data_IF_565798893358
#
_entry.id   IF_565798893358
#
_cell.length_a   1.000
_cell.length_b   1.000
_cell.length_c   1.000
_cell.angle_alpha   90.00
_cell.angle_beta   90.00
_cell.angle_gamma   90.00
#
_symmetry.space_group_name_H-M   'P 1'
#
loop_
_entity.id
_entity.type
_entity.pdbx_description
1 polymer ?
#
# COMPACT_ATOMS: atom_id res chain seq x y z
N UNK A 1 -17.44 -6.62 -12.99
CA UNK A 1 -17.28 -6.29 -11.44
C UNK A 1 -15.80 -5.54 -11.18
N UNK A 2 -15.80 -4.31 -11.51
CA UNK A 2 -14.43 -3.86 -10.72
C UNK A 2 -13.47 -4.76 -9.94
N UNK A 3 -12.23 -5.43 -10.39
CA UNK A 3 -11.65 -6.29 -9.11
C UNK A 3 -10.78 -5.31 -8.05
N UNK A 4 -11.02 -5.12 -7.04
CA UNK A 4 -9.98 -4.51 -6.05
C UNK A 4 -8.70 -5.18 -5.94
N UNK A 5 -7.85 -5.14 -6.50
CA UNK A 5 -6.60 -5.74 -6.82
C UNK A 5 -5.30 -4.67 -6.32
N UNK A 6 -4.46 -4.96 -5.81
CA UNK A 6 -3.00 -4.43 -5.87
C UNK A 6 -2.35 -5.17 -6.46
N UNK A 7 -1.21 -4.60 -7.33
CA UNK A 7 -0.26 -5.23 -7.54
C UNK A 7 1.11 -4.12 -7.51
N UNK A 8 2.00 -4.54 -7.23
CA UNK A 8 3.45 -4.13 -7.21
C UNK A 8 4.67 -4.68 -7.17
N UNK A 9 5.36 -3.90 -8.23
CA UNK A 9 6.72 -4.50 -8.89
C UNK A 9 7.61 -3.61 -7.67
N UNK A 10 8.53 -4.11 -7.38
CA UNK A 10 10.21 -3.50 -7.26
C UNK A 10 10.81 -4.26 -7.80
N UNK A 11 11.20 -3.46 -8.73
CA UNK A 11 12.39 -3.82 -9.71
C UNK A 11 14.20 -3.73 -9.49
N UNK A 12 14.02 -2.89 -8.74
CA UNK A 12 15.30 -3.22 -8.08
C UNK A 12 15.52 -4.46 -7.45
N UNK A 13 14.73 -5.03 -6.29
CA UNK A 13 14.90 -6.25 -5.71
C UNK A 13 13.96 -7.67 -6.69
N UNK A 14 13.41 -7.44 -7.57
CA UNK A 14 12.86 -8.42 -8.13
C UNK A 14 11.56 -9.24 -7.49
N UNK A 15 10.72 -8.10 -6.29
CA UNK A 15 9.71 -8.34 -5.68
C UNK A 15 8.71 -8.05 -6.63
N UNK A 16 7.60 -8.75 -6.49
CA UNK A 16 6.48 -8.63 -7.21
C UNK A 16 5.57 -9.21 -6.27
N UNK A 17 4.31 -8.61 -6.03
CA UNK A 17 3.30 -8.89 -5.11
C UNK A 17 2.14 -8.17 -5.64
N UNK A 18 1.02 -9.56 -5.35
CA UNK A 18 0.07 -9.94 -5.83
C UNK A 18 -0.71 -9.58 -4.93
N UNK A 19 -1.94 -8.61 -4.64
CA UNK A 19 -3.03 -8.47 -3.68
C UNK A 19 -4.39 -9.34 -4.00
N UNK A 20 -4.37 -10.36 -3.46
CA UNK A 20 -5.34 -11.63 -3.20
C UNK A 20 -6.47 -11.11 -3.15
N UNK A 21 -6.56 -10.35 -2.01
CA UNK A 21 -7.91 -9.95 -1.18
C UNK A 21 -7.26 -8.86 -0.32
N UNK A 22 -8.70 -8.01 0.07
CA UNK A 22 -8.63 -7.07 0.82
C UNK A 22 -9.13 -6.84 2.08
N UNK A 23 -8.46 -6.90 2.92
CA UNK A 23 -8.84 -6.86 4.48
C UNK A 23 -9.46 -5.49 5.42
N UNK A 24 -8.52 -4.44 4.55
CA UNK A 24 -9.02 -3.33 5.63
C UNK A 24 -8.62 -2.46 4.80
N UNK A 25 -9.41 -1.33 5.02
CA UNK A 25 -9.22 -0.28 4.15
C UNK A 25 -9.85 1.06 5.05
N UNK A 26 -8.91 2.00 5.25
CA UNK A 26 -9.91 3.33 6.40
C UNK A 26 -8.38 4.23 6.58
N UNK A 27 -8.40 5.28 6.89
CA UNK A 27 -7.75 6.11 7.64
C UNK A 27 -6.15 5.19 8.36
N UNK A 28 -5.35 5.61 8.65
CA UNK A 28 -4.67 5.09 9.69
C UNK A 28 -5.12 5.39 11.27
N UNK A 29 -4.52 4.49 12.07
CA UNK A 29 -5.20 4.85 13.19
C UNK A 29 -4.86 5.66 14.24
N UNK A 30 -3.58 6.74 13.60
CA UNK A 30 -2.42 7.83 14.43
C UNK A 30 -3.06 8.92 13.99
N UNK A 31 -3.25 9.09 12.41
CA UNK A 31 -4.25 10.21 11.62
C UNK A 31 -5.25 10.42 11.39
N UNK A 32 -6.36 11.12 11.13
CA UNK A 32 -7.55 11.22 10.55
C UNK A 32 -7.10 12.17 9.15
N UNK A 33 -5.91 11.95 8.66
CA UNK A 33 -5.80 13.02 7.63
C UNK A 33 -6.42 12.61 6.40
N UNK A 34 -7.53 13.08 6.09
CA UNK A 34 -8.43 13.18 5.42
C UNK A 34 -7.58 12.98 3.72
N UNK A 35 -6.97 13.18 3.33
CA UNK A 35 -6.05 12.73 2.29
C UNK A 35 -4.80 11.22 2.36
N UNK A 36 -5.08 10.83 3.91
CA UNK A 36 -4.22 9.06 3.85
C UNK A 36 -5.33 8.20 3.92
N UNK A 37 -5.00 7.08 3.69
CA UNK A 37 -5.33 6.00 3.68
C UNK A 37 -4.41 4.82 3.42
N UNK A 38 -5.06 3.55 4.28
CA UNK A 38 -4.34 2.38 4.86
C UNK A 38 -4.94 1.32 4.01
N UNK A 39 -4.71 0.53 3.15
CA UNK A 39 -5.42 -0.67 2.88
C UNK A 39 -4.17 -1.73 3.20
N UNK A 40 -4.77 -2.88 3.86
CA UNK A 40 -4.41 -4.02 4.23
C UNK A 40 -5.01 -5.47 3.64
N UNK A 41 -4.17 -6.14 3.38
CA UNK A 41 -4.87 -7.73 2.59
C UNK A 41 -3.86 -8.91 2.50
N UNK A 42 -4.77 -9.62 2.14
CA UNK A 42 -3.69 -10.54 1.71
C UNK A 42 -2.81 -10.86 0.39
N UNK A 43 -1.68 -11.53 -0.30
CA UNK A 43 -0.60 -11.31 -1.32
C UNK A 43 -0.27 -12.77 -1.45
N UNK A 44 -0.26 -12.80 -2.30
CA UNK A 44 1.21 -13.32 -3.38
C UNK A 44 2.52 -12.72 -3.42
N UNK A 45 3.84 -13.41 -3.09
CA UNK A 45 4.75 -12.37 -3.04
C UNK A 45 5.45 -13.46 -3.96
N UNK A 46 6.32 -13.27 -5.25
CA UNK A 46 6.99 -13.74 -6.39
C UNK A 46 6.47 -15.60 -6.23
N UNK A 47 4.58 -15.27 -6.60
CA UNK A 47 3.92 -16.43 -7.20
C UNK A 47 3.67 -17.28 -5.20
N UNK A 48 4.52 -16.64 -4.75
CA UNK A 48 4.29 -17.25 -3.01
C UNK A 48 3.20 -17.18 -2.28
N UNK A 49 2.09 -17.97 -2.07
CA UNK A 49 0.88 -17.68 -1.11
C UNK A 49 1.53 -17.25 0.53
N UNK A 50 0.49 -16.66 1.38
CA UNK A 50 0.92 -16.64 2.62
C UNK A 50 1.36 -15.54 3.00
N UNK A 51 1.39 -14.17 2.31
CA UNK A 51 2.05 -13.08 2.88
C UNK A 51 0.84 -11.60 3.13
N UNK A 52 0.90 -11.01 3.90
CA UNK A 52 -0.07 -9.78 3.85
C UNK A 52 1.16 -9.05 3.46
N UNK A 53 0.08 -7.74 2.87
CA UNK A 53 0.42 -5.99 2.61
C UNK A 53 0.11 -5.30 3.41
N UNK A 54 0.82 -4.11 4.07
CA UNK A 54 0.13 -3.03 4.19
C UNK A 54 0.52 -1.81 3.58
N UNK A 55 -0.45 -0.91 2.27
CA UNK A 55 0.12 -0.09 1.68
C UNK A 55 -0.46 1.39 2.71
N UNK A 56 0.18 2.63 2.73
CA UNK A 56 -0.33 3.58 2.88
C UNK A 56 -0.08 4.61 1.83
N UNK A 57 -1.33 5.29 1.51
CA UNK A 57 -1.13 6.11 0.80
C UNK A 57 -1.85 7.99 0.78
N UNK A 58 -1.07 8.62 1.05
CA UNK A 58 -1.13 10.17 0.86
C UNK A 58 -1.10 10.62 -0.41
N UNK A 59 -2.44 11.36 -1.09
CA UNK A 59 -2.79 12.28 -1.66
C UNK A 59 -2.49 14.11 -1.30
N UNK A 60 -1.66 14.63 -1.58
CA UNK A 60 -1.15 15.79 -0.85
C UNK A 60 -1.48 16.85 -2.42
N UNK A 61 -2.28 16.34 -3.52
CA UNK A 61 -2.94 17.32 -4.48
C UNK A 61 -2.00 17.29 -5.56
N UNK A 62 -2.76 18.07 -7.01
CA UNK A 62 -2.03 17.96 -8.36
C UNK A 62 -0.89 18.69 -8.21
N UNK A 63 0.27 18.68 -8.93
CA UNK A 63 0.30 17.67 -9.66
C UNK A 63 0.98 16.38 -9.65
N UNK A 64 0.80 15.51 -8.27
CA UNK A 64 1.30 14.74 -7.65
C UNK A 64 2.36 14.70 -7.13
N UNK A 65 3.14 15.75 -6.97
CA UNK A 65 4.30 15.60 -6.55
C UNK A 65 4.07 15.97 -5.22
N UNK A 66 4.49 15.28 -4.14
CA UNK A 66 4.29 15.04 -2.70
C UNK A 66 3.41 14.10 -2.42
N UNK A 67 2.61 13.18 -3.24
CA UNK A 67 2.37 12.28 -2.94
C UNK A 67 3.13 11.54 -2.33
N UNK A 68 2.71 10.28 -1.47
CA UNK A 68 3.15 8.82 -0.45
C UNK A 68 2.73 8.05 -0.78
N UNK A 69 3.45 6.60 -1.48
CA UNK A 69 3.15 5.77 -1.47
C UNK A 69 4.22 4.77 -0.50
N UNK A 70 4.12 4.15 0.45
CA UNK A 70 4.23 3.05 1.24
C UNK A 70 3.64 1.62 0.58
N UNK A 71 4.71 0.59 1.12
CA UNK A 71 4.09 -0.58 1.22
C UNK A 71 5.26 -1.16 1.92
N UNK A 72 4.53 -2.35 3.12
CA UNK A 72 5.19 -3.44 3.93
C UNK A 72 4.57 -4.86 3.68
N UNK A 73 5.56 -5.55 3.38
CA UNK A 73 5.26 -6.64 3.56
C UNK A 73 5.14 -7.36 4.80
N UNK A 74 4.33 -8.38 5.07
CA UNK A 74 5.26 -9.15 6.51
C UNK A 74 4.56 -10.90 5.81
N UNK A 75 5.45 -12.41 5.58
CA UNK A 75 5.32 -13.64 5.51
C UNK A 75 4.76 -14.06 6.62
N UNK A 76 4.69 -15.99 6.57
CA UNK A 76 4.65 -16.63 7.25
C UNK A 76 6.20 -17.05 8.20
N UNK A 77 5.59 -17.45 9.28
CA UNK A 77 6.50 -16.98 10.71
C UNK A 77 7.60 -18.55 10.05
N UNK A 78 8.85 -18.51 10.87
CA UNK A 78 9.78 -20.12 10.20
C UNK A 78 8.94 -21.02 10.67
N UNK A 79 9.79 -22.09 10.32
CA UNK A 79 11.01 -22.30 8.60
C UNK A 79 10.93 -21.23 7.73
N UNK A 80 9.68 -21.07 7.08
CA UNK A 80 9.73 -20.12 5.32
C UNK A 80 10.29 -18.51 5.79
N UNK A 81 10.83 -18.17 6.94
CA UNK A 81 11.20 -17.14 7.33
C UNK A 81 11.65 -15.99 6.37
N UNK A 82 10.70 -15.10 6.46
CA UNK A 82 10.58 -13.76 5.89
C UNK A 82 10.80 -12.64 6.20
N UNK A 83 12.19 -11.91 6.65
CA UNK A 83 12.61 -10.97 7.45
C UNK A 83 11.76 -9.76 7.30
N UNK A 84 10.44 -9.37 6.41
CA UNK A 84 9.67 -8.57 5.85
C UNK A 84 10.56 -7.46 4.73
N UNK A 85 9.97 -6.68 4.54
CA UNK A 85 10.03 -5.98 3.40
C UNK A 85 9.19 -4.71 3.24
N UNK A 86 10.06 -3.36 3.05
CA UNK A 86 9.24 -2.17 2.88
C UNK A 86 9.85 -1.50 1.70
N UNK A 87 9.14 -0.57 1.21
CA UNK A 87 9.36 0.02 -0.08
C UNK A 87 8.37 1.49 0.14
N UNK A 88 9.02 2.74 0.27
CA UNK A 88 8.68 3.78 0.71
C UNK A 88 9.30 4.14 2.18
N UNK A 89 8.62 5.17 2.61
CA UNK A 89 9.05 5.63 4.08
C UNK A 89 8.03 4.84 5.24
N UNK A 90 9.15 4.73 6.03
CA UNK A 90 7.84 3.55 7.34
C UNK A 90 7.17 4.86 8.32
N UNK A 91 5.54 4.72 8.04
CA UNK A 91 4.77 5.98 8.63
C UNK A 91 5.50 6.03 9.56
N UNK A 92 5.90 5.34 10.58
CA UNK A 92 6.55 5.88 12.26
C UNK A 92 7.87 6.13 12.07
N UNK A 93 8.81 6.51 10.76
CA UNK A 93 10.33 6.74 11.28
C UNK A 93 10.44 7.84 9.93
N UNK A 94 10.40 9.22 9.53
CA UNK A 94 11.05 9.68 8.37
C UNK A 94 12.37 9.88 8.16
N UNK A 95 12.69 9.77 6.95
CA UNK A 95 12.22 10.76 5.94
C UNK A 95 11.21 10.04 5.19
N UNK A 96 10.43 10.60 4.60
CA UNK A 96 9.09 10.69 4.04
C UNK A 96 9.49 10.81 2.14
N UNK A 97 9.22 9.46 2.07
CA UNK A 97 9.94 9.34 0.25
C UNK A 97 8.56 9.84 -0.84
N UNK A 98 8.60 11.26 -1.18
CA UNK A 98 7.63 11.46 -2.31
C UNK A 98 8.07 11.07 -3.41
N UNK A 99 7.26 10.73 -3.83
CA UNK A 99 6.60 10.35 -5.12
C UNK A 99 7.30 11.25 -6.11
N UNK A 100 9.11 10.94 -6.53
CA UNK A 100 9.79 12.18 -7.69
C UNK A 100 8.72 11.98 -9.20
N UNK A 101 7.42 11.64 -9.38
CA UNK A 101 6.58 11.04 -10.05
C UNK A 101 5.39 10.27 -10.22
N UNK A 102 4.45 10.47 -10.90
CA UNK A 102 3.75 9.37 -10.71
C UNK A 102 2.03 10.68 -10.14
N UNK A 103 1.26 9.92 -9.87
CA UNK A 103 -0.03 10.68 -9.35
C UNK A 103 -1.06 9.37 -8.56
N UNK A 104 -1.37 9.82 -6.85
CA UNK A 104 -2.50 8.63 -5.90
C UNK A 104 -3.46 10.01 -6.10
N UNK A 105 -4.62 9.02 -6.58
CA UNK A 105 -5.89 10.04 -6.31
C UNK A 105 -6.80 8.98 -5.25
N UNK A 106 -7.23 9.67 -4.34
CA UNK A 106 -8.03 8.51 -3.32
C UNK A 106 -9.56 9.32 -3.68
N UNK A 107 -10.23 8.64 -4.57
CA UNK A 107 -11.82 8.88 -4.86
C UNK A 107 -12.48 8.77 -3.79
N UNK A 108 -12.92 9.59 -3.42
CA UNK A 108 -13.98 9.61 -2.18
C UNK A 108 -15.37 8.62 -3.00
N UNK A 109 -16.27 8.28 -2.41
CA UNK A 109 -17.32 7.08 -2.64
C UNK A 109 -18.44 8.30 -3.76
N UNK A 110 -18.46 7.79 -4.74
CA UNK A 110 -19.23 8.18 -6.03
C UNK A 110 -20.70 8.47 -5.01
N UNK A 111 -21.26 9.44 -5.08
CA UNK A 111 -22.67 9.98 -4.34
C UNK A 111 -23.48 8.68 -4.37
N UNK A 112 -23.84 8.08 -3.26
CA UNK A 112 -25.28 7.14 -3.34
C UNK A 112 -26.00 8.00 -3.09
N UNK A 113 -26.53 8.11 -4.42
CA UNK A 113 -27.81 8.76 -4.45
C UNK A 113 -29.20 7.62 -4.66
N UNK A 114 -29.63 7.99 -3.97
CA UNK A 114 -30.98 7.43 -3.37
C UNK A 114 -31.58 7.69 -2.08
#
# INVERSE_FOLDING_TARGET
MPSRHLEYHDHSLGINVHGTGILNYGPTETEVVTTTRMIQGNAEVNGQDGYMYTVVVSDNGEPGVGDVFTISLTGPPPPMGFGGYTAGSDLMRTPVITLGGGNIQLHTKCCGGS
#
